data_IF_184522295848
#
_entry.id   IF_184522295848
#
_cell.length_a   1.000
_cell.length_b   1.000
_cell.length_c   1.000
_cell.angle_alpha   90.00
_cell.angle_beta   90.00
_cell.angle_gamma   90.00
#
_symmetry.space_group_name_H-M   'P 1'
#
loop_
_entity.id
_entity.type
_entity.pdbx_description
1 polymer ?
#
# COMPACT_ATOMS: atom_id res chain seq x y z
N UNK A 1 -3.48 -4.38 -3.17
CA UNK A 1 -3.93 -5.25 -1.93
C UNK A 1 -3.60 -4.58 -0.56
N UNK A 2 -3.81 -5.26 0.59
CA UNK A 2 -3.78 -4.43 1.78
C UNK A 2 -3.22 -5.63 2.77
N UNK A 3 -2.12 -5.34 3.59
CA UNK A 3 -1.23 -6.36 4.40
C UNK A 3 -1.79 -6.25 5.59
N UNK A 4 -1.40 -7.49 6.35
CA UNK A 4 -1.60 -7.71 7.93
C UNK A 4 -0.58 -7.97 8.16
N UNK A 5 0.20 -7.80 9.44
CA UNK A 5 1.57 -8.15 9.97
C UNK A 5 1.42 -9.21 11.23
N UNK A 6 2.05 -9.73 11.40
CA UNK A 6 1.57 -10.86 12.66
C UNK A 6 1.89 -10.31 13.79
N UNK A 7 2.44 -8.77 14.25
CA UNK A 7 2.67 -8.24 15.53
C UNK A 7 1.82 -6.69 15.03
N UNK A 8 0.46 -6.57 14.39
CA UNK A 8 -0.03 -5.82 14.51
C UNK A 8 -1.55 -5.59 14.52
N UNK A 9 -2.13 -6.49 15.45
CA UNK A 9 -3.47 -6.40 16.05
C UNK A 9 -4.33 -5.91 15.41
N UNK A 10 -3.88 -6.66 14.32
CA UNK A 10 -5.26 -6.23 13.17
C UNK A 10 -5.60 -4.97 12.34
N UNK A 11 -4.42 -4.14 12.93
CA UNK A 11 -4.55 -2.74 11.69
C UNK A 11 -3.78 -3.49 10.73
N UNK A 12 -3.95 -3.07 9.18
CA UNK A 12 -3.33 -2.63 7.79
C UNK A 12 -2.09 -1.77 8.31
N UNK A 13 -1.29 -2.82 7.61
CA UNK A 13 0.47 -2.22 7.61
C UNK A 13 -0.07 -0.71 6.34
N UNK A 14 0.61 0.41 7.02
CA UNK A 14 0.72 1.41 6.53
C UNK A 14 1.99 1.99 6.18
N UNK A 15 2.06 2.99 5.06
CA UNK A 15 3.61 3.19 4.55
C UNK A 15 3.25 4.88 3.84
N UNK A 16 3.84 5.94 4.36
CA UNK A 16 4.03 6.77 3.03
C UNK A 16 3.57 6.83 2.19
N UNK A 17 3.24 8.04 1.60
CA UNK A 17 2.36 8.47 0.20
C UNK A 17 3.63 8.85 -0.51
N UNK A 18 4.82 9.88 -0.17
CA UNK A 18 5.66 10.06 -0.76
C UNK A 18 7.12 9.84 -0.42
N UNK A 19 7.87 9.10 -1.18
CA UNK A 19 9.15 8.83 -0.72
C UNK A 19 10.31 9.26 0.34
N UNK A 20 9.97 10.86 0.26
CA UNK A 20 10.99 12.18 1.07
C UNK A 20 9.86 12.00 2.32
N UNK A 21 8.91 11.60 2.89
CA UNK A 21 8.23 11.46 3.90
C UNK A 21 8.97 10.19 5.29
N UNK A 22 9.51 10.76 6.24
CA UNK A 22 9.97 10.00 7.46
C UNK A 22 9.29 9.70 8.42
N UNK A 23 7.98 10.13 7.92
CA UNK A 23 6.23 9.92 8.97
C UNK A 23 6.48 8.67 9.61
N UNK A 24 5.89 8.56 10.57
CA UNK A 24 5.54 6.99 11.04
C UNK A 24 4.21 7.22 10.87
N UNK A 25 4.04 6.07 10.29
CA UNK A 25 2.54 5.70 9.93
C UNK A 25 1.29 5.10 11.11
N UNK A 26 0.66 5.18 11.95
CA UNK A 26 0.41 4.94 12.73
C UNK A 26 -1.00 4.81 13.00
N UNK A 27 -1.53 4.57 11.85
CA UNK A 27 -3.17 4.55 11.67
C UNK A 27 -3.32 5.36 10.57
N UNK A 28 -4.90 5.95 10.19
CA UNK A 28 -5.47 6.47 9.18
C UNK A 28 -4.68 7.82 9.59
N UNK A 29 -4.07 8.52 8.31
CA UNK A 29 -3.56 9.42 8.02
C UNK A 29 -3.52 10.28 6.26
N UNK A 30 -3.67 11.28 6.41
CA UNK A 30 -3.68 12.10 5.09
C UNK A 30 -2.21 11.50 3.83
N UNK A 31 -0.98 11.50 4.54
CA UNK A 31 0.28 11.49 4.50
C UNK A 31 1.07 9.79 4.32
N UNK A 32 -0.32 8.82 4.81
CA UNK A 32 0.22 7.51 4.75
C UNK A 32 -1.21 6.85 4.42
N UNK A 33 -0.54 5.56 3.68
CA UNK A 33 -2.06 4.85 2.94
C UNK A 33 -1.30 3.44 3.19
N UNK A 34 -2.98 2.28 3.16
CA UNK A 34 -2.19 1.20 3.59
C UNK A 34 -3.16 0.68 2.25
N UNK A 35 -2.98 0.99 1.16
CA UNK A 35 -3.45 0.16 0.06
C UNK A 35 -2.05 0.34 -1.14
N UNK A 36 -1.45 -0.65 -1.69
CA UNK A 36 -0.19 -1.30 -2.28
C UNK A 36 -0.70 -1.96 -3.47
N UNK A 37 -0.09 -1.84 -4.30
CA UNK A 37 0.43 -2.50 -5.80
C UNK A 37 1.06 -3.35 -5.90
N UNK A 38 1.54 -4.40 -6.05
CA UNK A 38 2.41 -5.61 -6.15
C UNK A 38 3.39 -5.42 -7.31
N UNK A 39 4.64 -4.78 -7.15
CA UNK A 39 5.17 -4.95 -8.45
C UNK A 39 6.38 -5.55 -8.60
N UNK A 40 6.50 -6.34 -7.74
CA UNK A 40 7.80 -7.42 -8.09
C UNK A 40 7.89 -8.76 -6.69
N UNK A 41 7.60 -10.01 -7.22
CA UNK A 41 8.13 -10.96 -6.38
C UNK A 41 9.89 -11.57 -6.81
N UNK A 42 10.59 -11.68 -5.29
CA UNK A 42 11.59 -11.90 -5.38
C UNK A 42 12.29 -12.90 -4.28
N UNK A 43 11.80 -14.62 -4.57
CA UNK A 43 11.80 -15.15 -3.33
C UNK A 43 10.81 -14.56 -2.36
N UNK A 44 11.32 -14.53 -1.28
CA UNK A 44 10.53 -14.08 0.17
C UNK A 44 10.56 -12.71 0.58
N UNK A 45 10.79 -11.95 -0.94
CA UNK A 45 10.71 -10.29 -0.94
C UNK A 45 9.90 -9.80 -2.18
N UNK A 46 8.97 -8.97 -1.34
CA UNK A 46 7.82 -8.57 -2.23
C UNK A 46 7.80 -6.70 -3.06
N UNK A 47 8.11 -6.07 -3.56
CA UNK A 47 8.37 -4.76 -3.69
C UNK A 47 6.91 -4.28 -4.45
N UNK A 48 6.52 -3.38 -3.09
CA UNK A 48 5.46 -2.83 -2.96
C UNK A 48 5.43 -1.30 -3.90
N UNK A 49 4.26 -0.65 -4.45
CA UNK A 49 3.99 0.77 -4.69
C UNK A 49 3.10 1.09 -3.89
N UNK A 50 2.84 2.27 -2.88
CA UNK A 50 2.10 2.76 -2.58
C UNK A 50 0.96 3.85 -3.09
N UNK A 51 -0.24 2.55 -3.27
CA UNK A 51 -1.04 3.50 -3.94
C UNK A 51 -1.68 4.45 -3.38
N UNK A 52 -2.58 5.85 -3.20
CA UNK A 52 -3.03 6.80 -2.80
C UNK A 52 -4.30 6.92 -3.52
N UNK A 53 -5.15 7.70 -2.67
CA UNK A 53 -6.59 8.26 -2.85
C UNK A 53 -6.67 9.14 -3.93
N UNK A 54 -7.64 8.65 -4.81
CA UNK A 54 -7.70 9.49 -6.55
C UNK A 54 -8.20 11.23 -6.03
N UNK A 55 -7.52 12.23 -6.11
CA UNK A 55 -8.70 13.39 -5.76
C UNK A 55 -9.72 13.75 -6.55
N UNK A 56 -9.49 13.07 -7.47
CA UNK A 56 -10.67 13.22 -8.46
C UNK A 56 -11.73 12.47 -8.51
N UNK A 57 -13.26 12.75 -7.70
CA UNK A 57 -13.76 11.91 -7.81
C UNK A 57 -14.78 11.30 -8.62
N UNK A 58 -14.42 12.26 -9.72
CA UNK A 58 -15.31 11.69 -10.78
C UNK A 58 -14.67 10.32 -12.05
N UNK A 59 -13.08 10.48 -11.48
CA UNK A 59 -12.87 9.36 -11.89
C UNK A 59 -13.34 7.48 -11.47
N UNK A 60 -13.21 6.86 -13.00
CA UNK A 60 -13.84 5.36 -12.86
C UNK A 60 -12.39 4.51 -11.82
N UNK A 61 -11.24 5.45 -11.69
CA UNK A 61 -10.17 5.18 -10.82
C UNK A 61 -9.99 5.65 -8.88
N UNK A 62 -10.12 4.72 -8.38
CA UNK A 62 -10.23 5.55 -6.82
C UNK A 62 -9.25 5.11 -6.80
N UNK A 63 -8.09 4.94 -6.72
CA UNK A 63 -6.76 4.96 -6.43
C UNK A 63 -5.36 5.12 -7.75
N UNK A 64 -4.45 6.21 -7.29
CA UNK A 64 -3.85 6.59 -7.95
C UNK A 64 -2.12 6.38 -7.98
N UNK A 65 -1.20 5.73 -8.19
CA UNK A 65 0.07 5.65 -7.79
C UNK A 65 0.64 6.39 -7.77
N UNK A 66 1.70 6.08 -6.39
CA UNK A 66 2.73 6.92 -5.90
C UNK A 66 4.29 6.93 -6.37
N UNK A 67 5.08 7.39 -5.93
CA UNK A 67 6.69 7.57 -6.57
C UNK A 67 7.22 6.96 -4.98
N UNK A 68 6.41 6.57 -3.91
CA UNK A 68 6.72 5.62 -2.58
C UNK A 68 6.99 3.87 -2.99
N UNK A 69 7.83 3.47 -3.16
CA UNK A 69 7.65 2.01 -2.73
C UNK A 69 8.63 1.44 -1.83
N UNK A 70 8.32 0.33 -1.29
CA UNK A 70 8.84 -0.60 -0.27
C UNK A 70 9.07 -1.76 -0.23
N UNK A 71 10.10 -2.82 0.07
CA UNK A 71 10.47 -4.22 -0.15
C UNK A 71 10.16 -4.47 1.21
N UNK A 72 9.17 -5.64 1.28
CA UNK A 72 8.74 -6.45 2.53
C UNK A 72 9.16 -7.93 2.41
N UNK A 73 9.57 -8.25 3.73
CA UNK A 73 9.69 -9.71 3.91
C UNK A 73 8.51 -10.38 3.89
N UNK A 74 8.20 -11.09 3.04
CA UNK A 74 6.51 -12.13 3.51
C UNK A 74 6.23 -12.87 4.32
N UNK A 75 7.49 -13.42 5.18
CA UNK A 75 7.52 -13.69 6.72
C UNK A 75 6.72 -12.74 7.68
N UNK A 76 6.96 -11.60 7.11
CA UNK A 76 6.50 -10.83 8.24
C UNK A 76 4.62 -10.40 7.48
N UNK A 77 4.32 -10.89 7.20
CA UNK A 77 2.96 -10.77 6.59
C UNK A 77 2.16 -11.86 6.90
N UNK A 78 1.46 -12.05 7.32
CA UNK A 78 0.03 -12.50 8.36
C UNK A 78 -0.61 -13.08 7.10
N UNK A 79 -1.62 -11.81 6.47
CA UNK A 79 -2.55 -11.78 5.61
C UNK A 79 -2.48 -10.70 4.73
N UNK A 80 -2.69 -11.28 3.46
CA UNK A 80 -2.73 -10.46 2.25
C UNK A 80 -4.30 -10.54 1.90
N UNK A 81 -4.75 -8.96 1.83
CA UNK A 81 -6.27 -8.94 0.99
C UNK A 81 -6.36 -8.31 0.00
N UNK A 82 -6.63 -8.83 -0.87
CA UNK A 82 -6.90 -8.34 -2.28
C UNK A 82 -8.40 -7.15 -2.19
N UNK A 83 -8.10 -6.39 -2.61
CA UNK A 83 -9.47 -5.87 -2.39
C UNK A 83 -10.24 -6.44 -4.58
N UNK A 84 -11.68 -5.61 -4.32
CA UNK A 84 -12.19 -5.87 -4.95
C UNK A 84 -11.93 -5.61 -6.45
N UNK A 85 -12.18 -6.12 -7.95
CA UNK A 85 -11.50 -5.59 -9.01
C UNK A 85 -11.69 -4.26 -9.09
N UNK A 86 -11.02 -3.33 -8.85
CA UNK A 86 -10.67 -1.68 -8.74
C UNK A 86 -9.66 -1.33 -10.50
N UNK A 87 -9.81 -0.39 -11.14
CA UNK A 87 -8.94 0.42 -11.61
C UNK A 87 -7.95 0.88 -11.07
N UNK A 88 -6.80 0.94 -11.23
CA UNK A 88 -5.69 1.80 -10.71
C UNK A 88 -5.19 2.49 -12.16
N UNK A 89 -5.40 4.06 -11.65
CA UNK A 89 -4.69 4.76 -12.80
C UNK A 89 -3.03 4.91 -12.88
N UNK A 90 -2.76 4.95 -14.03
CA UNK A 90 -1.64 5.26 -14.09
C UNK A 90 -0.29 3.24 -14.03
N UNK A 91 -1.30 2.49 -14.25
CA UNK A 91 -0.34 0.82 -14.26
C UNK A 91 0.81 1.16 -15.22
#
# INVERSE_FOLDING_TARGET
VMLYTCCGNGVPWSMPTTKDSTAVCTGASDTCSSVFRVEKIDGNCCTFRVLADNPDTTSLYPYVSTNSIFTMNLDCVCTIRCLNDTFIECV
#
